data_IF_683924745074
#
_entry.id   IF_683924745074
#
_cell.length_a   1.000
_cell.length_b   1.000
_cell.length_c   1.000
_cell.angle_alpha   90.00
_cell.angle_beta   90.00
_cell.angle_gamma   90.00
#
_symmetry.space_group_name_H-M   'P 1'
#
loop_
_entity.id
_entity.type
_entity.pdbx_description
1 polymer ?
#
# COMPACT_ATOMS: atom_id res chain seq x y z
N UNK A 1 -9.22 19.49 -40.41
CA UNK A 1 -8.24 19.08 -40.13
C UNK A 1 -8.86 17.73 -39.56
N UNK A 2 -8.54 16.43 -40.30
CA UNK A 2 -9.19 15.49 -39.92
C UNK A 2 -8.26 14.64 -38.80
N UNK A 3 -8.99 14.76 -38.07
CA UNK A 3 -8.61 14.13 -36.92
C UNK A 3 -8.46 12.42 -37.24
N UNK A 4 -7.19 11.81 -37.62
CA UNK A 4 -7.37 10.43 -37.98
C UNK A 4 -7.52 9.54 -36.37
N UNK A 5 -9.10 9.51 -36.29
CA UNK A 5 -9.03 8.74 -35.12
C UNK A 5 -8.58 7.28 -35.79
N UNK A 6 -7.55 6.96 -34.00
CA UNK A 6 -6.61 6.25 -34.27
C UNK A 6 -8.14 5.37 -34.20
N UNK A 7 -7.45 3.79 -34.37
CA UNK A 7 -8.50 2.71 -34.07
C UNK A 7 -8.20 2.13 -33.10
N UNK A 8 -9.26 1.86 -32.29
CA UNK A 8 -9.17 1.24 -30.61
C UNK A 8 -8.56 0.59 -30.46
N UNK A 9 -7.25 0.26 -29.57
CA UNK A 9 -6.22 -1.10 -29.62
C UNK A 9 -7.14 -2.08 -28.46
N UNK A 10 -7.14 -3.31 -28.69
CA UNK A 10 -6.97 -4.43 -28.10
C UNK A 10 -6.18 -4.37 -27.00
N UNK A 11 -6.51 -4.35 -25.44
CA UNK A 11 -5.81 -4.53 -24.62
C UNK A 11 -5.94 -5.41 -23.86
N UNK A 12 -5.10 -6.79 -22.96
CA UNK A 12 -5.25 -7.49 -22.25
C UNK A 12 -4.90 -6.56 -20.76
N UNK A 13 -5.13 -6.28 -19.46
CA UNK A 13 -4.76 -6.06 -18.31
C UNK A 13 -5.04 -6.92 -17.18
N UNK A 14 -3.53 -7.21 -16.85
CA UNK A 14 -3.49 -8.55 -15.89
C UNK A 14 -3.08 -8.03 -14.96
N UNK A 15 -4.23 -8.74 -13.44
CA UNK A 15 -4.78 -7.95 -12.67
C UNK A 15 -5.69 -7.27 -11.88
N UNK A 16 -6.87 -6.92 -11.09
CA UNK A 16 -7.81 -6.25 -10.88
C UNK A 16 -7.47 -5.45 -9.38
N UNK A 17 -6.47 -5.40 -9.38
CA UNK A 17 -6.09 -4.60 -7.95
C UNK A 17 -6.19 -3.43 -8.39
N UNK A 18 -5.74 -1.70 -7.60
CA UNK A 18 -6.29 -0.50 -7.60
C UNK A 18 -5.48 -0.23 -8.86
N UNK A 19 -4.33 -0.56 -9.43
CA UNK A 19 -3.81 -0.22 -10.46
C UNK A 19 -3.76 -0.89 -11.98
N UNK A 20 -4.35 -2.10 -11.59
CA UNK A 20 -4.73 -2.80 -12.98
C UNK A 20 -6.75 -2.16 -13.31
N UNK A 21 -7.32 -1.56 -12.05
CA UNK A 21 -8.90 -1.27 -12.65
C UNK A 21 -8.46 0.26 -12.72
N UNK A 22 -7.76 1.14 -12.17
CA UNK A 22 -7.77 2.38 -12.42
C UNK A 22 -7.31 2.52 -14.41
N UNK A 23 -6.38 1.82 -14.81
CA UNK A 23 -5.64 1.75 -15.90
C UNK A 23 -6.74 1.27 -17.02
N UNK A 24 -7.51 -0.13 -16.88
CA UNK A 24 -8.57 -0.49 -17.59
C UNK A 24 -9.80 0.39 -17.67
N UNK A 25 -9.89 1.26 -16.23
CA UNK A 25 -11.24 1.96 -16.10
C UNK A 25 -11.02 3.57 -17.60
N UNK A 26 -9.50 3.88 -17.51
CA UNK A 26 -9.25 4.56 -18.14
C UNK A 26 -9.49 4.69 -19.42
N UNK A 27 -8.56 3.67 -19.75
CA UNK A 27 -8.46 2.74 -21.31
C UNK A 27 -9.62 2.51 -21.98
N UNK A 28 -10.54 2.13 -20.78
CA UNK A 28 -12.11 1.70 -21.86
C UNK A 28 -12.49 2.80 -22.16
N UNK A 29 -12.78 4.15 -21.83
CA UNK A 29 -12.66 5.23 -22.65
C UNK A 29 -12.47 5.29 -24.21
N UNK A 30 -11.68 4.68 -25.07
CA UNK A 30 -11.40 4.71 -25.93
C UNK A 30 -11.09 3.57 -27.02
N UNK A 31 -10.62 2.35 -25.92
CA UNK A 31 -10.02 0.68 -26.35
C UNK A 31 -10.96 0.45 -25.34
N UNK A 32 -10.06 -1.02 -26.58
CA UNK A 32 -11.08 -2.49 -25.74
C UNK A 32 -9.86 -3.36 -25.21
N UNK A 33 -10.78 -3.93 -23.30
CA UNK A 33 -9.86 -4.13 -22.37
C UNK A 33 -10.73 -5.03 -22.21
N UNK A 34 -9.87 -6.07 -21.92
CA UNK A 34 -9.64 -8.00 -21.05
C UNK A 34 -9.67 -7.52 -20.46
N UNK A 35 -10.06 -7.51 -19.09
CA UNK A 35 -9.32 -7.75 -17.27
C UNK A 35 -9.40 -9.24 -17.25
N UNK A 36 -8.03 -9.52 -16.71
CA UNK A 36 -8.07 -11.16 -16.12
C UNK A 36 -7.88 -11.13 -14.75
N UNK A 37 -8.35 -11.58 -14.09
CA UNK A 37 -8.48 -11.74 -12.21
C UNK A 37 -8.16 -12.74 -12.06
N UNK A 38 -7.10 -13.31 -10.98
CA UNK A 38 -6.98 -14.72 -10.52
C UNK A 38 -7.57 -14.99 -9.85
N UNK A 39 -8.30 -13.96 -8.46
CA UNK A 39 -9.21 -14.49 -7.21
C UNK A 39 -10.91 -13.96 -8.31
N UNK A 40 -12.05 -14.65 -7.35
CA UNK A 40 -12.73 -15.01 -7.78
C UNK A 40 -13.56 -13.46 -7.47
N UNK A 41 -12.66 -12.29 -6.96
CA UNK A 41 -12.96 -11.04 -6.62
C UNK A 41 -12.31 -10.05 -7.19
N UNK A 42 -12.82 -8.83 -7.42
CA UNK A 42 -11.58 -7.83 -7.95
C UNK A 42 -11.31 -6.96 -6.69
N UNK A 43 -10.46 -6.12 -6.99
CA UNK A 43 -10.27 -5.28 -5.69
C UNK A 43 -8.79 -5.51 -5.23
N UNK A 44 -8.14 -6.63 -5.54
CA UNK A 44 -6.76 -7.08 -4.82
C UNK A 44 -7.04 -6.91 -3.28
N UNK A 45 -5.99 -5.91 -2.45
CA UNK A 45 -6.28 -5.83 -1.03
C UNK A 45 -7.57 -4.48 -0.87
N UNK A 46 -8.25 -4.14 -2.09
CA UNK A 46 -9.58 -3.54 -1.64
C UNK A 46 -10.15 -4.74 -1.74
N UNK A 47 -10.73 -5.01 0.17
CA UNK A 47 -11.23 -6.97 -0.02
C UNK A 47 -12.04 -6.30 1.05
N UNK A 48 -13.39 -6.35 1.17
CA UNK A 48 -14.26 -6.01 2.00
C UNK A 48 -14.92 -7.28 2.10
N UNK A 49 -15.00 -8.05 3.19
CA UNK A 49 -15.78 -9.34 4.26
C UNK A 49 -17.14 -9.04 4.77
N UNK A 50 -17.92 -9.70 4.82
CA UNK A 50 -19.25 -9.72 5.42
C UNK A 50 -19.25 -10.31 6.89
N UNK A 51 -19.03 -9.15 7.98
CA UNK A 51 -18.98 -9.77 9.42
C UNK A 51 -20.88 -9.80 9.70
N UNK A 52 -21.43 -11.06 9.58
CA UNK A 52 -22.83 -10.69 9.32
C UNK A 52 -23.41 -10.19 8.51
N UNK A 53 -23.82 -8.69 9.17
CA UNK A 53 -24.61 -7.85 8.17
C UNK A 53 -24.04 -6.69 8.12
N UNK A 54 -22.48 -6.35 8.50
CA UNK A 54 -21.27 -5.63 8.96
C UNK A 54 -20.55 -5.85 7.82
N UNK A 55 -20.28 -4.74 6.79
CA UNK A 55 -18.98 -4.81 6.06
C UNK A 55 -17.69 -4.57 6.55
N UNK A 56 -16.85 -4.84 6.11
CA UNK A 56 -15.58 -4.54 7.05
C UNK A 56 -14.31 -5.06 6.46
N UNK A 57 -13.16 -4.32 5.51
CA UNK A 57 -12.34 -3.96 5.13
C UNK A 57 -11.27 -4.80 6.00
N UNK A 58 -10.64 -5.53 4.90
CA UNK A 58 -9.73 -6.54 5.59
C UNK A 58 -8.45 -5.53 5.17
N UNK A 59 -7.97 -5.50 3.77
CA UNK A 59 -6.80 -4.23 3.25
C UNK A 59 -6.65 -3.37 3.11
N UNK A 60 -7.06 -2.51 2.32
CA UNK A 60 -7.31 -1.08 2.05
C UNK A 60 -8.43 -0.43 3.03
N UNK A 61 -8.34 0.39 4.27
CA UNK A 61 -9.11 0.41 5.12
C UNK A 61 -9.63 2.17 5.31
N UNK A 62 -8.58 2.99 5.30
CA UNK A 62 -8.43 4.55 5.34
C UNK A 62 -7.67 5.13 3.96
N UNK A 63 -7.72 6.19 4.07
CA UNK A 63 -6.69 6.87 3.43
C UNK A 63 -7.04 8.64 3.84
N UNK A 64 -6.16 9.90 3.04
CA UNK A 64 -6.34 10.62 4.08
C UNK A 64 -6.01 12.05 2.74
N UNK A 65 -6.61 13.22 3.00
CA UNK A 65 -6.89 13.85 1.97
C UNK A 65 -5.67 14.36 1.14
N UNK A 66 -4.55 14.86 2.05
CA UNK A 66 -3.54 15.26 2.03
C UNK A 66 -2.48 14.65 0.56
N UNK A 67 -2.48 12.95 1.52
CA UNK A 67 -1.69 12.35 0.73
C UNK A 67 -2.44 11.54 -0.40
N UNK A 68 -3.60 11.33 -0.68
CA UNK A 68 -4.18 10.51 -2.06
C UNK A 68 -5.09 11.43 -3.33
N UNK A 69 -4.65 12.47 -2.92
CA UNK A 69 -5.05 13.31 -3.99
C UNK A 69 -5.97 12.89 -5.21
N UNK A 70 -5.06 12.17 -5.96
CA UNK A 70 -5.52 11.18 -7.02
C UNK A 70 -6.74 10.29 -6.80
N UNK A 71 -6.41 9.30 -5.52
CA UNK A 71 -7.98 8.78 -5.09
C UNK A 71 -8.74 9.39 -4.69
N UNK A 72 -9.00 10.41 -3.57
CA UNK A 72 -10.15 11.59 -3.74
C UNK A 72 -10.89 11.99 -4.72
N UNK A 73 -10.08 12.58 -5.72
CA UNK A 73 -10.36 13.02 -7.21
C UNK A 73 -11.71 11.98 -7.77
N UNK A 74 -10.62 10.45 -7.84
CA UNK A 74 -11.83 9.42 -8.30
C UNK A 74 -12.99 9.25 -8.21
N UNK A 75 -12.96 9.01 -6.41
CA UNK A 75 -14.67 9.31 -5.45
C UNK A 75 -15.08 10.01 -5.84
N UNK A 76 -14.24 11.32 -5.66
CA UNK A 76 -15.36 12.24 -6.07
C UNK A 76 -16.04 12.13 -7.41
N UNK A 77 -15.11 11.94 -8.85
CA UNK A 77 -15.68 11.90 -10.07
C UNK A 77 -17.24 10.51 -10.15
N UNK A 78 -16.64 9.34 -9.05
CA UNK A 78 -17.08 8.43 -9.36
C UNK A 78 -18.14 8.53 -7.80
N UNK A 79 -18.69 9.58 -7.34
CA UNK A 79 -19.27 9.58 -6.41
C UNK A 79 -19.30 8.83 -5.45
N UNK A 80 -18.53 8.22 -4.83
CA UNK A 80 -18.28 7.35 -3.69
C UNK A 80 -18.40 8.11 -2.62
N UNK A 81 -19.08 7.01 -1.59
CA UNK A 81 -20.00 8.00 -0.30
C UNK A 81 -18.75 7.87 0.67
N UNK A 82 -17.95 8.38 1.54
CA UNK A 82 -17.13 8.60 2.64
C UNK A 82 -17.51 9.28 3.62
N UNK A 83 -16.62 8.60 4.96
CA UNK A 83 -16.84 9.54 6.25
C UNK A 83 -15.62 9.47 6.96
N UNK A 84 -15.46 10.15 7.90
CA UNK A 84 -14.15 10.83 8.31
C UNK A 84 -14.09 9.62 9.70
N UNK A 85 -12.69 9.03 9.20
CA UNK A 85 -11.92 7.87 10.25
C UNK A 85 -11.01 8.31 11.50
N UNK A 86 -11.47 7.60 12.20
CA UNK A 86 -10.73 8.12 13.38
C UNK A 86 -9.24 7.10 13.53
N UNK A 87 -8.05 7.93 13.00
CA UNK A 87 -6.60 7.61 12.81
C UNK A 87 -5.94 7.71 14.40
N UNK A 88 -6.50 6.58 14.82
CA UNK A 88 -5.37 7.12 16.48
C UNK A 88 -4.43 5.83 16.51
N UNK A 89 -3.39 6.02 17.60
CA UNK A 89 -2.18 4.59 17.42
C UNK A 89 -2.20 4.49 19.29
N UNK A 90 -2.26 3.47 19.33
CA UNK A 90 -2.19 2.58 20.42
C UNK A 90 -1.15 1.48 20.97
N UNK A 91 -0.17 1.15 22.02
CA UNK A 91 1.28 0.47 22.35
C UNK A 91 0.67 -0.44 23.62
N UNK A 92 0.76 -1.91 23.33
CA UNK A 92 0.70 -2.35 24.25
C UNK A 92 1.98 -3.24 24.20
N UNK A 93 2.77 -3.49 24.90
CA UNK A 93 4.57 -4.49 25.06
C UNK A 93 4.31 -5.13 26.33
N UNK A 94 5.02 -6.17 25.82
CA UNK A 94 5.57 -7.16 26.81
C UNK A 94 4.29 -7.50 28.00
N UNK A 95 3.07 -7.56 27.43
CA UNK A 95 1.68 -8.30 28.17
C UNK A 95 1.17 -6.81 28.92
N UNK A 96 1.11 -6.21 28.06
CA UNK A 96 0.60 -5.00 28.90
C UNK A 96 1.94 -4.09 30.26
N UNK A 97 3.21 -4.55 29.92
CA UNK A 97 4.63 -3.79 30.88
C UNK A 97 4.53 -2.72 30.52
N UNK A 98 4.26 -2.38 29.04
CA UNK A 98 3.95 -1.09 28.75
C UNK A 98 2.94 -0.49 28.20
N UNK A 99 1.90 0.35 28.05
CA UNK A 99 0.96 0.52 27.57
C UNK A 99 0.79 2.54 27.73
N UNK A 100 0.69 2.60 26.23
CA UNK A 100 0.22 4.26 26.07
C UNK A 100 -1.03 4.16 24.95
N UNK A 101 -1.51 5.63 24.90
CA UNK A 101 -2.15 5.69 23.62
C UNK A 101 -1.41 7.33 22.97
N UNK A 102 -1.56 7.66 21.66
CA UNK A 102 -1.20 9.18 20.89
C UNK A 102 -2.02 9.80 20.83
N UNK A 103 -3.25 9.55 21.09
CA UNK A 103 -4.78 10.47 21.08
C UNK A 103 -4.92 11.88 22.21
N UNK A 104 -4.46 11.56 23.14
CA UNK A 104 -4.12 12.37 24.16
C UNK A 104 -3.13 12.15 25.67
N UNK A 105 -3.72 13.06 26.58
CA UNK A 105 -2.62 13.20 27.71
C UNK A 105 -3.04 12.45 28.81
N UNK A 106 -4.46 11.90 28.41
CA UNK A 106 -5.36 11.08 29.10
C UNK A 106 -4.94 9.40 29.22
N UNK A 107 -4.61 9.27 27.57
CA UNK A 107 -4.27 7.70 27.09
C UNK A 107 -2.69 8.09 26.88
N UNK A 108 -1.93 8.79 26.75
CA UNK A 108 -0.46 8.49 27.10
C UNK A 108 -0.02 8.65 28.35
N UNK A 109 -0.73 8.84 29.28
CA UNK A 109 -0.67 8.47 30.57
C UNK A 109 -1.81 7.23 31.45
N UNK A 110 -1.88 6.63 30.28
CA UNK A 110 -3.20 5.89 30.86
C UNK A 110 -2.63 4.54 32.28
N UNK A 111 -0.89 4.62 31.95
CA UNK A 111 -0.52 3.79 32.81
C UNK A 111 0.25 4.46 33.53
N UNK A 112 -0.48 5.08 35.06
CA UNK A 112 0.06 5.91 36.09
C UNK A 112 1.42 5.92 36.27
N UNK A 113 2.43 4.40 35.80
CA UNK A 113 3.77 4.55 36.03
C UNK A 113 4.45 5.18 35.43
N UNK A 114 4.08 5.27 34.28
CA UNK A 114 4.38 6.34 32.93
C UNK A 114 5.02 7.54 33.22
N UNK A 115 4.13 8.45 34.34
CA UNK A 115 4.34 9.21 34.73
C UNK A 115 5.71 9.52 35.72
N UNK A 116 6.24 8.66 36.56
CA UNK A 116 7.46 8.31 37.29
C UNK A 116 8.63 7.91 36.40
N UNK A 117 8.22 7.35 35.05
CA UNK A 117 9.17 6.55 34.22
C UNK A 117 10.48 7.67 33.95
N UNK A 118 11.61 7.10 34.20
CA UNK A 118 12.74 8.01 33.51
C UNK A 118 13.06 7.48 31.86
N UNK A 119 12.68 6.32 31.36
CA UNK A 119 12.48 5.66 29.68
C UNK A 119 11.82 6.18 29.57
N UNK A 120 10.32 6.60 29.94
CA UNK A 120 9.33 6.91 29.30
C UNK A 120 9.52 8.36 28.84
N UNK A 121 9.39 8.90 29.78
CA UNK A 121 10.30 10.56 29.28
C UNK A 121 11.35 10.72 28.36
N UNK A 122 12.45 9.89 28.35
CA UNK A 122 13.60 9.71 27.72
C UNK A 122 12.45 9.40 26.00
N UNK A 123 11.81 8.49 25.74
CA UNK A 123 11.20 8.42 24.73
C UNK A 123 10.32 9.40 24.61
N UNK A 124 9.77 10.20 25.00
CA UNK A 124 9.43 11.26 24.99
C UNK A 124 9.67 12.37 24.06
N UNK A 125 10.89 12.09 24.97
CA UNK A 125 11.94 13.64 24.78
C UNK A 125 12.42 13.24 23.27
N UNK A 126 12.62 12.20 22.75
CA UNK A 126 13.49 11.68 21.50
C UNK A 126 12.43 11.86 20.52
N UNK A 127 10.94 11.32 20.88
CA UNK A 127 10.06 11.71 20.09
C UNK A 127 9.98 13.26 19.45
N UNK A 128 10.15 13.73 20.43
CA UNK A 128 9.84 15.24 19.80
C UNK A 128 10.99 16.04 19.30
N UNK A 129 12.09 15.21 19.26
CA UNK A 129 13.82 15.72 19.08
C UNK A 129 13.24 15.13 17.64
N UNK A 130 12.87 13.70 17.14
CA UNK A 130 12.49 13.38 15.84
C UNK A 130 11.96 14.01 15.40
N UNK A 131 10.69 14.21 15.74
CA UNK A 131 9.51 15.23 14.71
C UNK A 131 10.50 16.43 14.55
N UNK A 132 11.32 16.96 15.45
CA UNK A 132 11.53 18.37 14.83
C UNK A 132 13.03 18.57 13.84
N UNK A 133 13.93 17.57 14.10
CA UNK A 133 14.96 17.44 13.09
C UNK A 133 15.15 16.50 12.04
N UNK A 134 13.96 15.55 11.94
CA UNK A 134 14.56 14.32 11.21
C UNK A 134 14.05 15.14 9.98
N UNK A 135 13.09 15.88 9.26
CA UNK A 135 12.74 16.74 7.87
C UNK A 135 13.98 17.42 7.64
N UNK A 136 14.46 18.00 8.20
CA UNK A 136 15.56 18.72 8.15
C UNK A 136 17.03 17.81 7.53
N UNK A 137 17.22 16.63 8.51
CA UNK A 137 18.44 15.41 8.11
C UNK A 137 18.04 14.65 6.88
N UNK A 138 16.22 14.43 6.50
CA UNK A 138 16.52 13.84 5.07
C UNK A 138 16.70 14.64 4.12
N UNK A 139 16.58 15.83 4.29
CA UNK A 139 17.08 16.68 2.84
C UNK A 139 18.78 16.73 2.83
N UNK A 140 19.23 16.36 3.63
CA UNK A 140 20.69 16.61 4.35
C UNK A 140 21.60 14.82 3.91
N UNK A 141 20.65 13.88 3.86
CA UNK A 141 20.89 12.65 3.11
C UNK A 141 20.43 12.27 1.88
N UNK A 142 20.02 13.23 1.34
CA UNK A 142 19.58 13.06 -0.57
C UNK A 142 20.28 12.58 -1.27
N UNK A 143 20.03 11.32 -2.01
CA UNK A 143 20.91 10.54 -2.76
C UNK A 143 22.01 9.32 -2.01
N UNK A 144 22.18 9.62 -0.50
CA UNK A 144 22.88 8.29 0.06
C UNK A 144 22.15 7.35 0.57
N UNK A 145 22.15 6.15 0.84
CA UNK A 145 21.84 4.92 1.16
C UNK A 145 21.92 4.78 2.55
N UNK A 146 21.78 5.63 3.28
CA UNK A 146 22.10 5.30 5.20
C UNK A 146 20.65 4.69 5.57
N UNK A 147 21.34 3.74 6.33
CA UNK A 147 19.66 2.87 6.43
C UNK A 147 19.48 3.99 7.99
N UNK A 148 18.16 3.06 7.94
CA UNK A 148 17.42 3.89 9.23
C UNK A 148 17.87 3.28 11.02
N UNK A 149 18.60 2.50 10.90
CA UNK A 149 19.11 2.07 12.16
C UNK A 149 20.30 2.77 12.20
N UNK A 150 21.37 2.65 11.06
CA UNK A 150 22.75 3.48 11.03
C UNK A 150 22.33 5.44 11.12
N UNK A 151 20.83 5.81 10.66
CA UNK A 151 20.82 7.00 11.15
C UNK A 151 20.55 7.43 12.65
N UNK A 152 19.52 6.49 13.23
CA UNK A 152 19.30 6.46 14.34
C UNK A 152 20.59 6.13 15.52
N UNK A 153 21.21 5.53 15.01
CA UNK A 153 22.69 5.15 15.76
C UNK A 153 23.41 6.57 15.97
N UNK A 154 23.76 7.20 14.49
CA UNK A 154 24.65 8.60 14.28
C UNK A 154 23.83 9.66 15.48
N UNK A 155 23.11 9.63 15.23
CA UNK A 155 22.03 10.51 16.00
C UNK A 155 21.80 10.73 17.13
N UNK A 156 22.18 9.51 17.82
CA UNK A 156 21.89 9.16 19.20
C UNK A 156 20.79 8.99 19.97
N UNK A 157 19.59 8.39 19.63
CA UNK A 157 18.63 7.98 19.63
C UNK A 157 18.60 7.07 20.68
N UNK A 158 17.80 6.99 21.67
CA UNK A 158 17.82 5.93 23.10
C UNK A 158 17.10 4.70 22.47
N UNK A 159 17.29 3.82 23.27
CA UNK A 159 16.17 2.54 23.01
C UNK A 159 15.31 2.24 23.05
N UNK A 160 14.70 3.50 24.34
CA UNK A 160 13.35 3.58 24.43
C UNK A 160 12.73 4.12 23.28
N UNK A 161 13.03 5.34 22.52
CA UNK A 161 12.45 5.68 21.25
C UNK A 161 12.29 4.63 20.23
N UNK A 162 13.72 3.57 19.92
CA UNK A 162 13.57 2.84 19.26
C UNK A 162 12.90 1.97 19.33
N UNK A 163 12.99 0.84 20.75
CA UNK A 163 12.14 -0.33 20.37
C UNK A 163 10.79 0.01 21.29
N UNK A 164 10.70 0.84 21.72
CA UNK A 164 9.05 1.11 22.42
C UNK A 164 7.94 1.96 21.53
N UNK A 165 8.70 2.60 20.20
CA UNK A 165 7.90 3.44 19.78
C UNK A 165 7.72 3.45 18.03
N UNK A 166 9.63 4.04 17.41
CA UNK A 166 9.70 4.15 16.57
C UNK A 166 9.71 2.85 15.30
N UNK A 167 10.34 2.11 15.69
CA UNK A 167 10.39 0.63 14.84
C UNK A 167 9.22 -0.30 14.92
N UNK A 168 8.44 -0.24 16.13
CA UNK A 168 7.09 -0.54 16.18
C UNK A 168 6.20 0.11 15.04
N UNK A 169 6.30 1.29 14.79
CA UNK A 169 5.38 1.83 14.59
C UNK A 169 5.56 1.87 12.99
N UNK A 170 6.55 2.05 12.88
CA UNK A 170 7.18 1.57 11.12
C UNK A 170 6.96 0.18 10.92
N UNK A 171 7.23 -0.84 11.38
CA UNK A 171 6.93 -2.31 11.24
C UNK A 171 5.41 -2.57 10.80
N UNK A 172 4.62 -1.81 11.93
CA UNK A 172 3.44 -1.71 11.58
C UNK A 172 2.66 -1.24 9.86
N UNK A 173 3.45 0.03 10.09
CA UNK A 173 2.79 0.49 8.44
C UNK A 173 3.23 0.14 7.07
N UNK A 174 4.56 -0.56 7.06
CA UNK A 174 4.81 -1.81 6.00
C UNK A 174 4.49 -3.35 6.15
N UNK A 175 4.07 -3.74 7.23
CA UNK A 175 3.55 -5.15 7.76
C UNK A 175 5.02 -5.92 7.63
N UNK A 176 6.24 -5.40 8.16
CA UNK A 176 7.20 -6.70 8.01
C UNK A 176 8.15 -6.16 9.20
N UNK A 177 9.08 -7.17 9.63
CA UNK A 177 9.78 -7.54 10.73
C UNK A 177 10.23 -6.09 10.96
N UNK A 178 10.45 -5.91 12.45
CA UNK A 178 11.58 -4.82 13.19
C UNK A 178 12.89 -4.81 12.37
N UNK A 179 13.23 -6.16 12.60
CA UNK A 179 14.72 -5.91 12.06
C UNK A 179 14.97 -5.63 10.51
N UNK A 180 13.83 -5.68 9.71
CA UNK A 180 13.89 -5.25 8.15
C UNK A 180 13.88 -4.12 8.46
N UNK A 181 12.63 -3.22 8.99
CA UNK A 181 13.08 -1.89 9.21
C UNK A 181 14.23 -1.08 9.15
N UNK A 182 14.93 -1.73 10.17
CA UNK A 182 16.11 -1.06 10.87
C UNK A 182 17.17 -0.96 9.15
N UNK A 183 16.97 -1.75 8.40
CA UNK A 183 17.98 -1.69 7.04
C UNK A 183 17.00 -0.57 5.66
N UNK A 184 16.06 -0.31 6.36
CA UNK A 184 15.11 0.67 5.28
C UNK A 184 16.07 2.25 5.21
N UNK A 185 16.02 2.79 4.06
CA UNK A 185 16.60 4.00 3.87
C UNK A 185 15.97 4.63 4.66
N UNK A 186 16.75 5.78 5.36
CA UNK A 186 16.26 7.05 6.56
C UNK A 186 15.86 7.87 5.88
N UNK A 187 15.60 8.36 4.63
CA UNK A 187 15.02 9.32 4.30
C UNK A 187 13.94 8.90 3.12
N UNK A 188 13.75 7.79 3.03
CA UNK A 188 12.57 7.53 2.32
C UNK A 188 11.28 7.26 3.31
N UNK A 189 11.84 6.86 4.39
CA UNK A 189 11.34 6.21 5.74
C UNK A 189 10.63 8.24 6.29
N UNK A 190 11.93 8.56 6.44
CA UNK A 190 11.44 10.38 7.04
C UNK A 190 10.07 11.16 6.38
N UNK A 191 11.12 11.42 4.97
CA UNK A 191 9.67 11.49 3.54
C UNK A 191 8.46 11.13 4.01
N UNK A 192 8.11 9.82 3.66
CA UNK A 192 7.08 9.41 4.43
C UNK A 192 6.37 9.82 5.40
N UNK A 193 6.77 9.56 6.52
CA UNK A 193 6.85 10.04 7.82
C UNK A 193 5.67 11.50 7.52
N UNK A 194 6.85 12.25 6.90
CA UNK A 194 6.76 14.05 6.89
C UNK A 194 5.67 14.13 5.74
N UNK A 195 5.46 13.41 4.79
CA UNK A 195 4.20 13.49 4.00
C UNK A 195 2.70 12.98 3.86
N UNK A 196 2.91 12.15 5.41
CA UNK A 196 1.78 11.69 6.12
C UNK A 196 1.23 12.20 7.62
N UNK A 197 2.28 13.01 7.70
CA UNK A 197 1.77 13.92 8.79
C UNK A 197 1.78 13.67 10.28
N UNK A 198 3.00 12.08 10.24
CA UNK A 198 3.26 11.27 11.33
C UNK A 198 3.83 11.95 12.06
N UNK A 199 5.38 13.21 11.62
CA UNK A 199 5.48 14.13 12.41
C UNK A 199 5.25 15.29 13.20
N UNK A 200 3.90 15.35 13.33
CA UNK A 200 3.28 16.18 13.51
C UNK A 200 2.41 15.88 14.97
N UNK A 201 2.38 16.50 15.40
CA UNK A 201 1.43 16.49 16.92
C UNK A 201 0.00 17.35 16.62
N UNK A 202 0.00 18.29 16.31
CA UNK A 202 -1.24 18.91 15.83
C UNK A 202 -1.11 19.07 14.19
N UNK A 203 -2.72 19.71 13.81
CA UNK A 203 -2.70 19.90 12.30
C UNK A 203 -2.40 18.52 11.58
N UNK A 204 -2.60 17.20 12.37
CA UNK A 204 -2.68 15.97 11.49
C UNK A 204 -3.53 15.77 10.37
N UNK A 205 -3.16 15.32 9.15
CA UNK A 205 -4.45 15.36 8.34
C UNK A 205 -5.74 14.14 8.43
N UNK A 206 -6.81 14.86 7.95
CA UNK A 206 -7.99 14.06 8.43
C UNK A 206 -7.90 12.95 7.31
N UNK A 207 -8.46 11.72 8.50
CA UNK A 207 -8.78 10.41 7.83
C UNK A 207 -10.00 10.11 7.30
N UNK A 208 -10.18 9.35 6.30
CA UNK A 208 -11.47 8.56 5.79
C UNK A 208 -11.33 7.70 5.39
N UNK A 209 -12.70 6.99 5.43
CA UNK A 209 -13.13 5.37 5.26
C UNK A 209 -14.00 5.45 3.97
N UNK A 210 -14.46 4.43 3.21
CA UNK A 210 -15.23 4.00 2.35
C UNK A 210 -16.59 3.90 2.81
N UNK A 211 -17.80 4.24 2.83
CA UNK A 211 -18.73 3.72 3.32
C UNK A 211 -19.22 2.68 2.88
N UNK A 212 -19.77 1.59 3.56
CA UNK A 212 -20.31 0.06 3.05
C UNK A 212 -18.66 -0.67 2.74
N UNK A 213 -17.55 -0.33 2.87
CA UNK A 213 -16.52 -0.63 2.83
C UNK A 213 -15.82 -0.51 1.25
N UNK A 214 -14.84 -0.60 0.92
CA UNK A 214 -13.95 -0.43 -0.38
C UNK A 214 -14.63 -1.29 -1.82
N UNK A 215 -15.36 -2.45 -1.71
CA UNK A 215 -16.23 -3.24 -2.43
C UNK A 215 -17.11 -1.84 -3.24
N UNK A 216 -17.63 -1.29 -2.47
CA UNK A 216 -18.28 0.22 -2.69
C UNK A 216 -18.10 0.98 -4.27
N UNK A 217 -16.15 1.59 -3.88
CA UNK A 217 -15.85 2.01 -4.64
C UNK A 217 -15.17 1.40 -6.26
N UNK A 218 -14.97 -0.31 -5.93
CA UNK A 218 -14.21 -1.24 -6.94
C UNK A 218 -15.42 -1.41 -8.00
N UNK A 219 -16.98 -1.36 -7.46
CA UNK A 219 -18.10 -1.73 -8.17
C UNK A 219 -18.05 -0.62 -9.15
N UNK A 220 -18.07 0.57 -8.64
CA UNK A 220 -18.21 1.93 -9.41
C UNK A 220 -17.15 1.95 -10.62
N UNK A 221 -15.56 1.85 -10.00
CA UNK A 221 -14.38 1.87 -11.16
C UNK A 221 -14.68 0.76 -12.27
N UNK A 222 -14.90 -0.08 -11.37
CA UNK A 222 -14.95 -1.20 -12.68
C UNK A 222 -16.71 -1.56 -13.59
N UNK A 223 -17.60 -0.89 -13.48
CA UNK A 223 -18.65 -0.76 -13.97
C UNK A 223 -18.90 -0.65 -15.58
N UNK A 224 -17.80 0.43 -15.88
CA UNK A 224 -18.03 0.44 -17.52
C UNK A 224 -17.65 -0.59 -18.36
N UNK A 225 -16.74 -1.68 -17.72
CA UNK A 225 -15.92 -2.76 -18.59
C UNK A 225 -16.29 -4.28 -17.91
N UNK A 226 -17.31 -4.18 -17.01
CA UNK A 226 -18.08 -5.47 -16.48
C UNK A 226 -17.95 -6.47 -17.03
N UNK A 227 -18.38 -6.42 -18.26
CA UNK A 227 -18.93 -7.65 -19.21
C UNK A 227 -17.48 -8.05 -19.74
N UNK A 228 -16.25 -7.27 -19.38
CA UNK A 228 -15.07 -7.91 -19.84
C UNK A 228 -13.98 -8.19 -19.01
N UNK A 229 -14.35 -8.83 -18.05
CA UNK A 229 -13.51 -8.86 -16.42
C UNK A 229 -14.10 -10.62 -16.84
N UNK A 230 -12.89 -11.09 -16.30
CA UNK A 230 -12.36 -12.78 -16.39
C UNK A 230 -12.01 -12.79 -14.79
N UNK A 231 -12.55 -12.86 -13.79
CA UNK A 231 -12.64 -13.32 -12.61
C UNK A 231 -12.37 -15.00 -12.53
N UNK A 232 -11.74 -15.37 -11.63
CA UNK A 232 -10.58 -16.79 -11.52
C UNK A 232 -10.40 -16.81 -12.61
N UNK A 233 -9.53 -16.59 -13.57
CA UNK A 233 -8.71 -16.46 -14.66
C UNK A 233 -7.66 -16.18 -14.47
N UNK A 234 -6.71 -16.89 -13.68
CA UNK A 234 -5.26 -16.24 -13.84
C UNK A 234 -4.58 -16.63 -15.27
N UNK A 235 -3.58 -15.57 -15.60
CA UNK A 235 -2.65 -16.01 -16.60
C UNK A 235 -1.19 -16.60 -15.90
N UNK A 236 -1.16 -17.09 -17.10
CA UNK A 236 0.21 -18.06 -16.75
C UNK A 236 1.61 -17.70 -17.88
N UNK A 237 1.16 -17.27 -18.63
CA UNK A 237 2.19 -16.74 -19.92
C UNK A 237 1.75 -15.88 -20.89
N UNK A 238 2.81 -14.74 -20.99
CA UNK A 238 3.08 -13.75 -21.83
C UNK A 238 4.43 -13.84 -22.74
N UNK A 239 3.61 -13.72 -23.83
CA UNK A 239 4.64 -14.09 -25.30
C UNK A 239 4.26 -13.05 -25.91
N UNK A 240 5.53 -12.50 -26.29
CA UNK A 240 5.86 -11.06 -27.09
C UNK A 240 6.68 -11.72 -28.77
N UNK A 241 5.57 -11.32 -30.07
CA UNK A 241 6.66 -12.07 -30.96
C UNK A 241 6.66 -10.72 -31.94
N UNK A 242 6.57 -9.67 -31.40
CA UNK A 242 6.80 -7.99 -32.61
C UNK A 242 5.61 -7.33 -33.07
N UNK A 243 3.92 -8.63 -33.11
CA UNK A 243 3.24 -8.07 -33.96
C UNK A 243 2.28 -7.88 -32.75
N UNK A 244 2.35 -7.98 -31.38
CA UNK A 244 1.63 -7.97 -29.87
C UNK A 244 2.10 -8.76 -29.24
N UNK A 245 0.85 -8.86 -28.57
CA UNK A 245 1.32 -9.68 -26.92
C UNK A 245 0.19 -11.14 -27.39
N UNK A 246 0.93 -12.39 -26.86
CA UNK A 246 0.62 -13.31 -26.57
C UNK A 246 -0.37 -13.36 -25.27
N UNK A 247 -1.26 -13.34 -24.55
CA UNK A 247 -1.53 -13.86 -23.42
C UNK A 247 -2.49 -15.23 -23.52
N UNK A 248 -1.78 -16.08 -22.29
CA UNK A 248 -2.48 -17.52 -22.24
C UNK A 248 -2.86 -17.69 -20.57
N UNK A 249 -4.21 -17.97 -20.55
CA UNK A 249 -4.57 -18.46 -19.23
C UNK A 249 -4.28 -19.41 -18.44
N UNK A 250 -5.09 -19.58 -17.56
CA UNK A 250 -5.05 -21.61 -16.57
C UNK A 250 -5.49 -22.38 -17.78
N UNK A 251 -6.24 -22.28 -17.98
CA UNK A 251 -7.19 -22.79 -19.02
C UNK A 251 -6.22 -23.61 -20.17
N UNK A 252 -5.08 -22.43 -20.70
CA UNK A 252 -4.42 -23.02 -21.89
C UNK A 252 -5.16 -21.91 -23.11
N UNK A 253 -6.15 -21.38 -22.72
CA UNK A 253 -6.28 -20.37 -24.10
C UNK A 253 -5.72 -19.54 -24.33
N UNK A 254 -4.67 -19.05 -25.11
CA UNK A 254 -4.31 -17.85 -25.95
C UNK A 254 -5.24 -17.22 -26.63
N UNK A 255 -5.12 -15.81 -26.69
CA UNK A 255 -5.59 -14.95 -26.93
C UNK A 255 -4.35 -13.58 -27.21
N UNK A 256 -4.55 -12.70 -28.19
CA UNK A 256 -3.64 -12.04 -28.97
C UNK A 256 -4.06 -10.66 -28.77
N UNK A 257 -3.90 -9.41 -28.16
CA UNK A 257 -3.45 -8.28 -28.25
C UNK A 257 -2.99 -7.37 -28.75
N UNK A 258 -2.55 -6.10 -29.00
CA UNK A 258 -2.31 -5.30 -29.09
C UNK A 258 -1.06 -4.92 -28.24
N UNK A 259 -1.18 -4.43 -26.97
CA UNK A 259 -0.90 -4.45 -25.30
C UNK A 259 -1.37 -5.35 -24.63
N UNK A 260 -0.02 -5.46 -23.54
CA UNK A 260 -0.20 -5.90 -22.22
C UNK A 260 -0.65 -4.93 -20.94
N UNK A 261 -1.09 -4.84 -20.19
CA UNK A 261 -0.69 -4.14 -19.14
C UNK A 261 -0.64 -5.20 -17.87
N UNK A 262 0.59 -5.22 -17.26
CA UNK A 262 0.72 -6.21 -16.29
C UNK A 262 0.85 -5.89 -15.13
N UNK A 263 -0.48 -5.73 -13.99
CA UNK A 263 -0.75 -5.03 -12.94
C UNK A 263 -0.88 -6.13 -11.69
N UNK A 264 0.06 -7.32 -11.90
CA UNK A 264 0.44 -8.04 -10.74
C UNK A 264 1.52 -7.29 -9.68
N UNK A 265 1.59 -8.04 -9.16
CA UNK A 265 3.19 -8.20 -8.37
C UNK A 265 4.69 -8.23 -9.03
N UNK A 266 5.34 -7.28 -8.56
CA UNK A 266 6.56 -7.44 -9.62
C UNK A 266 7.42 -8.70 -10.10
N UNK A 267 7.20 -9.54 -9.14
CA UNK A 267 7.80 -10.95 -9.00
C UNK A 267 7.13 -12.05 -9.77
N UNK A 268 5.82 -11.75 -9.23
CA UNK A 268 4.66 -12.38 -10.30
C UNK A 268 4.57 -11.87 -11.94
N UNK A 269 4.77 -10.77 -12.17
CA UNK A 269 4.78 -10.03 -13.33
C UNK A 269 6.41 -10.65 -14.07
N UNK A 270 7.13 -10.24 -13.48
CA UNK A 270 8.13 -11.72 -14.19
C UNK A 270 8.31 -12.98 -14.57
N UNK A 271 7.56 -13.69 -13.91
CA UNK A 271 7.27 -15.15 -13.77
C UNK A 271 6.45 -15.39 -14.53
N UNK A 272 5.40 -14.02 -14.89
CA UNK A 272 4.41 -14.69 -16.28
C UNK A 272 5.18 -14.16 -17.73
N UNK A 273 6.01 -13.53 -17.84
CA UNK A 273 6.79 -13.60 -19.11
C UNK A 273 7.76 -14.72 -19.70
N UNK A 274 7.54 -15.10 -20.50
CA UNK A 274 7.79 -16.23 -21.02
C UNK A 274 9.41 -16.18 -21.71
N UNK A 275 9.62 -14.46 -22.26
CA UNK A 275 11.13 -13.93 -22.88
C UNK A 275 11.40 -12.91 -21.96
N UNK A 276 11.79 -12.52 -20.44
CA UNK A 276 12.14 -11.67 -20.21
C UNK A 276 13.29 -11.25 -20.52
N UNK A 277 13.34 -9.71 -21.12
CA UNK A 277 14.64 -8.88 -21.19
C UNK A 277 15.46 -8.57 -20.34
N UNK A 278 16.76 -8.60 -19.81
CA UNK A 278 17.81 -8.25 -19.37
C UNK A 278 17.20 -6.91 -18.32
N UNK A 279 16.43 -6.00 -19.07
CA UNK A 279 16.67 -4.92 -17.65
C UNK A 279 15.08 -5.14 -16.97
N UNK A 280 14.52 -6.57 -17.30
CA UNK A 280 12.88 -6.61 -16.77
C UNK A 280 13.34 -7.58 -15.76
N UNK A 281 14.48 -8.54 -15.72
CA UNK A 281 14.95 -9.24 -15.01
C UNK A 281 15.56 -8.55 -13.62
N UNK A 282 16.39 -7.63 -14.02
CA UNK A 282 17.23 -6.65 -12.79
C UNK A 282 15.95 -5.95 -12.53
N UNK A 283 14.74 -5.41 -12.56
CA UNK A 283 14.13 -4.38 -12.15
C UNK A 283 12.94 -4.73 -11.35
N UNK A 284 11.92 -5.91 -12.54
CA UNK A 284 11.30 -6.35 -11.47
C UNK A 284 11.35 -7.08 -10.50
N UNK A 285 12.89 -8.26 -10.71
CA UNK A 285 13.34 -9.25 -9.72
C UNK A 285 13.98 -8.11 -8.52
N UNK A 286 14.33 -6.93 -8.52
CA UNK A 286 14.71 -6.67 -7.84
C UNK A 286 13.50 -6.16 -6.12
N UNK A 287 11.92 -6.63 -6.21
CA UNK A 287 11.08 -6.67 -5.48
C UNK A 287 11.20 -7.62 -4.46
N UNK A 288 11.36 -7.94 -3.43
CA UNK A 288 10.77 -8.51 -2.22
C UNK A 288 9.23 -8.94 -2.16
N UNK A 289 8.48 -9.66 -1.85
CA UNK A 289 7.36 -10.00 -0.99
C UNK A 289 7.26 -10.33 0.46
N UNK A 290 6.67 -9.68 1.38
CA UNK A 290 5.90 -10.06 2.43
C UNK A 290 4.76 -10.72 2.45
N UNK A 291 4.86 -12.32 3.36
CA UNK A 291 3.67 -12.46 3.79
C UNK A 291 3.02 -12.57 4.97
N UNK A 292 1.96 -11.92 4.74
CA UNK A 292 1.55 -11.42 5.86
C UNK A 292 -0.23 -12.30 6.32
N UNK A 293 -0.35 -12.90 7.44
CA UNK A 293 -1.29 -13.28 8.19
C UNK A 293 -2.32 -12.55 8.43
N UNK A 294 -3.74 -12.46 8.13
CA UNK A 294 -4.93 -11.33 8.18
C UNK A 294 -5.62 -11.63 8.76
N UNK A 295 -5.93 -12.01 10.10
CA UNK A 295 -7.58 -12.01 10.26
C UNK A 295 -8.40 -11.20 10.61
N UNK A 296 -9.45 -11.35 10.81
CA UNK A 296 -10.91 -10.67 10.86
C UNK A 296 -11.20 -11.17 11.90
N UNK A 297 -11.96 -10.81 12.85
CA UNK A 297 -12.29 -11.39 14.68
C UNK A 297 -12.80 -10.49 15.38
N UNK A 298 -13.67 -11.45 16.65
CA UNK A 298 -14.04 -10.31 17.47
C UNK A 298 -13.91 -10.90 18.98
N UNK A 299 -12.22 -11.30 19.25
CA UNK A 299 -11.71 -11.31 20.20
C UNK A 299 -11.09 -10.39 20.75
N UNK A 300 -11.45 -9.86 21.34
CA UNK A 300 -10.40 -8.69 21.77
C UNK A 300 -9.21 -8.84 22.87
N UNK A 301 -8.41 -10.25 23.22
CA UNK A 301 -7.34 -10.40 23.47
C UNK A 301 -6.00 -9.96 22.77
N UNK A 302 -6.36 -10.06 21.64
CA UNK A 302 -5.41 -9.21 20.83
C UNK A 302 -5.36 -7.76 20.82
N UNK A 303 -5.91 -6.87 21.66
CA UNK A 303 -5.88 -5.73 21.75
C UNK A 303 -5.37 -5.48 23.34
N UNK A 304 -4.91 -4.46 23.45
CA UNK A 304 -4.28 -3.41 24.45
C UNK A 304 -5.21 -4.07 26.02
N UNK A 305 -4.66 -4.44 27.30
CA UNK A 305 -5.41 -4.58 28.21
C UNK A 305 -5.85 -3.83 28.76
N UNK A 306 -5.87 -2.38 28.34
CA UNK A 306 -6.09 -1.10 28.83
C UNK A 306 -7.11 -0.64 28.13
N UNK A 307 -8.40 -0.37 27.94
CA UNK A 307 -9.40 -0.62 27.39
C UNK A 307 -9.28 1.31 26.79
N UNK A 308 -8.62 2.14 27.95
CA UNK A 308 -8.48 3.57 27.37
C UNK A 308 -7.39 3.53 26.34
N UNK A 309 -6.62 2.46 26.60
CA UNK A 309 -5.43 2.68 25.32
C UNK A 309 -5.92 2.41 23.95
N UNK A 310 -6.89 1.67 23.80
CA UNK A 310 -7.44 1.22 22.59
C UNK A 310 -7.96 2.35 21.25
N UNK A 311 -6.91 2.27 20.36
CA UNK A 311 -7.20 3.20 19.24
C UNK A 311 -7.23 2.04 17.70
N UNK A 312 -8.12 3.36 17.12
CA UNK A 312 -7.69 2.80 15.53
C UNK A 312 -6.58 1.87 15.05
N UNK A 313 -5.15 2.01 15.72
CA UNK A 313 -4.30 1.23 15.58
C UNK A 313 -3.82 0.82 16.81
N UNK A 314 -3.60 -0.21 17.26
CA UNK A 314 -2.94 -1.08 18.44
C UNK A 314 -2.04 -1.67 17.63
N UNK A 315 -0.45 -1.75 18.24
CA UNK A 315 0.84 -2.36 18.16
C UNK A 315 0.44 -3.14 18.98
N UNK A 316 0.88 -4.56 19.42
CA UNK A 316 0.83 -5.45 20.42
C UNK A 316 1.82 -6.09 20.33
N UNK A 317 2.78 -6.47 21.13
CA UNK A 317 4.27 -6.82 21.23
C UNK A 317 4.80 -7.21 22.63
N UNK A 318 5.27 -8.63 22.49
CA UNK A 318 6.18 -9.32 23.52
C UNK A 318 7.49 -9.62 23.09
N UNK A 319 8.53 -9.66 24.15
CA UNK A 319 9.80 -10.51 24.10
C UNK A 319 9.41 -12.01 23.52
N UNK A 320 10.08 -12.29 22.60
CA UNK A 320 10.37 -13.85 22.09
C UNK A 320 11.65 -14.41 23.18
N UNK A 321 11.70 -15.56 23.38
CA UNK A 321 12.92 -16.17 24.44
C UNK A 321 13.98 -15.86 23.75
N UNK A 322 14.22 -15.64 22.08
CA UNK A 322 15.49 -15.53 21.77
C UNK A 322 15.73 -14.19 21.62
N UNK A 323 15.25 -13.24 22.65
CA UNK A 323 15.64 -11.51 22.45
C UNK A 323 14.99 -10.48 21.35
N UNK A 324 14.54 -11.46 20.52
CA UNK A 324 13.45 -10.58 19.41
C UNK A 324 12.07 -10.43 19.78
N UNK A 325 11.59 -9.23 19.40
CA UNK A 325 10.39 -8.49 19.56
C UNK A 325 9.33 -9.64 18.69
N UNK A 326 8.35 -10.49 19.23
CA UNK A 326 6.93 -10.70 18.05
C UNK A 326 6.33 -9.60 18.03
N UNK A 327 5.54 -9.37 17.11
CA UNK A 327 4.33 -7.91 16.75
C UNK A 327 3.45 -8.41 16.37
N UNK A 328 2.46 -7.77 16.40
CA UNK A 328 1.41 -7.64 15.62
C UNK A 328 0.68 -6.80 15.48
N UNK A 329 -0.29 -6.29 14.54
CA UNK A 329 -1.16 -5.03 14.68
C UNK A 329 -2.69 -5.66 14.82
N UNK A 330 -3.36 -4.96 15.56
CA UNK A 330 -4.72 -5.11 15.51
C UNK A 330 -5.69 -3.82 15.17
N UNK A 331 -6.22 -4.08 14.37
CA UNK A 331 -6.99 -2.48 13.91
C UNK A 331 -8.35 -2.60 14.71
N UNK A 332 -8.94 -1.64 14.94
CA UNK A 332 -10.20 -1.63 15.31
C UNK A 332 -11.21 -1.08 14.65
N UNK A 333 -11.48 -2.06 13.83
CA UNK A 333 -12.69 -1.71 12.84
C UNK A 333 -14.32 -0.60 12.93
N UNK A 334 -14.17 -0.57 14.41
CA UNK A 334 -15.87 0.12 14.57
C UNK A 334 -15.39 1.26 15.00
N UNK A 335 -14.00 1.89 15.23
CA UNK A 335 -13.52 3.46 15.05
C UNK A 335 -13.34 3.87 13.68
N UNK A 336 -12.31 2.92 12.86
CA UNK A 336 -11.74 2.72 11.68
C UNK A 336 -12.85 3.05 10.74
N UNK A 337 -13.97 2.43 10.21
CA UNK A 337 -14.95 2.61 9.87
C UNK A 337 -16.31 3.00 10.46
N UNK A 338 -16.40 3.31 10.97
CA UNK A 338 -17.52 4.17 12.23
C UNK A 338 -18.73 2.77 12.30
N UNK A 339 -18.32 1.47 12.19
CA UNK A 339 -19.10 0.23 12.67
C UNK A 339 -20.48 0.17 13.61
N UNK A 340 -21.28 -0.20 13.67
CA UNK A 340 -21.89 -0.72 15.11
C UNK A 340 -21.10 -0.87 16.38
N UNK A 341 -21.67 -0.39 17.29
CA UNK A 341 -20.97 -0.85 18.67
C UNK A 341 -21.08 -2.14 19.25
N UNK A 342 -22.33 -2.72 19.25
CA UNK A 342 -23.24 -4.35 19.32
C UNK A 342 -22.07 -5.12 19.38
N UNK A 343 -21.06 -5.40 17.98
CA UNK A 343 -20.27 -6.33 18.11
C UNK A 343 -18.84 -5.65 18.27
N UNK A 344 -17.70 -5.80 18.64
CA UNK A 344 -16.28 -5.14 18.85
C UNK A 344 -15.44 -5.98 17.66
N UNK A 345 -15.16 -5.65 15.87
CA UNK A 345 -14.42 -6.13 15.39
C UNK A 345 -13.10 -5.77 14.83
N UNK A 346 -12.18 -6.56 14.66
CA UNK A 346 -10.89 -6.17 14.68
C UNK A 346 -9.97 -6.76 13.72
N UNK A 347 -9.16 -6.34 13.17
CA UNK A 347 -8.58 -7.18 11.76
C UNK A 347 -6.78 -7.11 12.21
N UNK A 348 -6.07 -7.78 12.60
CA UNK A 348 -4.70 -7.88 13.17
C UNK A 348 -4.11 -8.96 11.86
N UNK A 349 -3.09 -8.31 11.76
CA UNK A 349 -1.75 -8.96 10.81
C UNK A 349 -0.87 -9.50 12.42
N UNK A 350 -0.71 -10.61 11.61
CA UNK A 350 0.61 -11.45 11.94
C UNK A 350 0.64 -11.52 13.54
N UNK A 351 -0.78 -12.17 14.11
CA UNK A 351 -1.47 -12.22 14.90
C UNK A 351 -0.23 -13.10 16.18
N UNK A 352 0.33 -12.44 17.10
CA UNK A 352 1.55 -13.46 18.51
C UNK A 352 0.50 -14.36 18.66
N UNK A 353 -0.43 -14.44 18.64
CA UNK A 353 -1.37 -15.87 19.63
C UNK A 353 -2.40 -16.04 18.15
N UNK A 354 -2.79 -17.01 18.22
CA UNK A 354 -4.44 -17.56 17.35
C UNK A 354 -5.57 -16.91 18.06
N UNK A 355 -6.31 -15.43 17.21
CA UNK A 355 -7.75 -15.72 17.61
C UNK A 355 -8.58 -16.78 18.38
N UNK A 356 -8.91 -16.72 19.15
CA UNK A 356 -10.26 -18.10 19.56
C UNK A 356 -10.97 -18.37 18.39
N UNK A 357 -10.72 -19.88 17.93
CA UNK A 357 -11.25 -20.03 16.87
C UNK A 357 -13.53 -20.19 16.37
N UNK A 358 -13.85 -19.81 17.28
CA UNK A 358 -14.91 -19.28 17.20
C UNK A 358 -15.56 -17.90 16.89
N UNK A 359 -14.49 -17.30 17.26
CA UNK A 359 -14.17 -15.42 16.79
C UNK A 359 -13.13 -15.15 15.67
N UNK A 360 -13.16 -16.05 14.96
CA UNK A 360 -12.44 -16.04 13.35
C UNK A 360 -13.53 -15.75 12.51
N UNK A 361 -13.40 -15.03 11.81
CA UNK A 361 -15.01 -14.41 10.56
C UNK A 361 -14.14 -14.48 9.60
N UNK A 362 -13.08 -14.50 9.13
CA UNK A 362 -12.13 -14.67 7.96
C UNK A 362 -10.19 -14.65 8.66
N UNK A 363 -9.69 -15.51 7.68
CA UNK A 363 -8.38 -15.20 7.69
C UNK A 363 -7.94 -15.40 5.96
N UNK A 364 -6.90 -14.48 5.83
CA UNK A 364 -6.41 -14.07 4.78
C UNK A 364 -5.06 -14.02 4.31
N UNK A 365 -4.14 -14.35 3.73
CA UNK A 365 -2.56 -14.24 3.29
C UNK A 365 -2.75 -12.75 2.37
N UNK A 366 -1.44 -11.61 3.26
CA UNK A 366 -1.54 -10.50 1.92
C UNK A 366 0.05 -10.26 2.21
N UNK A 367 0.23 -10.29 0.58
CA UNK A 367 2.02 -9.57 0.64
C UNK A 367 2.22 -8.50 0.23
N UNK A 368 3.29 -7.82 1.03
CA UNK A 368 3.56 -6.33 0.61
C UNK A 368 5.33 -6.54 0.35
N UNK A 369 5.25 -5.52 -0.74
CA UNK A 369 6.49 -5.29 -1.42
C UNK A 369 7.19 -4.53 -0.25
N UNK A 370 8.70 -5.14 -0.05
CA UNK A 370 9.68 -4.57 0.95
C UNK A 370 10.76 -3.74 -0.18
N UNK A 371 10.83 -2.42 0.56
CA UNK A 371 11.65 -1.60 -0.10
C UNK A 371 12.87 -1.70 0.43
N UNK A 372 13.68 -2.43 0.07
CA UNK A 372 15.29 -2.55 0.63
C UNK A 372 15.66 -1.37 -0.39
N UNK A 373 17.57 -0.86 -0.18
CA UNK A 373 18.21 -0.31 -1.38
C UNK A 373 17.76 -0.50 -2.53
N UNK A 374 18.27 -2.06 -3.30
CA UNK A 374 17.74 -2.67 -4.37
C UNK A 374 16.27 -2.41 -4.94
N UNK A 375 15.59 -2.42 -4.19
CA UNK A 375 13.83 -2.04 -4.80
C UNK A 375 13.89 -0.47 -5.00
N UNK A 376 14.60 0.58 -4.11
CA UNK A 376 14.50 1.58 -4.23
C UNK A 376 15.33 2.44 -5.35
N UNK A 377 16.34 1.72 -5.69
CA UNK A 377 17.19 1.89 -7.23
C UNK A 377 16.31 1.37 -8.45
N UNK A 378 15.81 0.02 -8.34
CA UNK A 378 14.95 -0.43 -9.67
C UNK A 378 13.76 0.45 -9.68
N UNK A 379 13.32 1.32 -8.26
CA UNK A 379 12.01 2.40 -8.92
C UNK A 379 12.78 3.26 -9.61
N UNK A 380 13.47 4.07 -9.42
CA UNK A 380 14.00 5.29 -10.26
C UNK A 380 14.08 4.57 -12.24
N UNK A 381 14.22 3.51 -12.09
CA UNK A 381 14.37 3.22 -13.64
C UNK A 381 13.18 2.58 -14.32
N UNK A 382 12.15 2.03 -13.37
CA UNK A 382 11.00 1.10 -13.85
C UNK A 382 10.41 1.52 -14.54
N UNK A 383 10.11 3.09 -14.73
CA UNK A 383 9.62 3.81 -16.12
C UNK A 383 9.82 3.40 -17.77
N UNK A 384 11.26 3.09 -17.47
CA UNK A 384 12.25 2.65 -18.81
C UNK A 384 11.49 1.07 -19.55
N UNK A 385 10.62 0.80 -18.95
CA UNK A 385 10.26 -0.85 -19.18
C UNK A 385 9.31 -0.29 -19.79
N UNK A 386 8.48 0.58 -19.58
CA UNK A 386 7.37 0.97 -20.71
C UNK A 386 7.40 0.82 -21.80
N UNK A 387 6.30 0.16 -22.34
CA UNK A 387 5.88 0.18 -24.19
C UNK A 387 6.64 -0.65 -24.61
N UNK A 388 8.06 -1.54 -24.10
CA UNK A 388 9.08 -2.17 -24.78
C UNK A 388 8.20 -4.00 -25.22
N UNK A 389 7.83 -3.94 -26.40
CA UNK A 389 7.36 -5.45 -26.73
C UNK A 389 5.78 -5.19 -26.46
N UNK A 390 5.61 -4.06 -26.67
CA UNK A 390 3.82 -3.90 -25.93
C UNK A 390 3.49 -4.67 -25.18
N UNK A 391 4.55 -4.05 -23.96
CA UNK A 391 4.13 -4.66 -22.67
C UNK A 391 4.99 -3.14 -21.49
N UNK A 392 3.10 -3.73 -20.70
CA UNK A 392 3.21 -2.34 -19.62
C UNK A 392 3.18 -2.65 -18.36
N UNK A 393 3.99 -1.92 -17.07
CA UNK A 393 3.69 -2.29 -16.03
C UNK A 393 3.05 -1.21 -15.32
N UNK A 394 2.52 -1.69 -13.72
CA UNK A 394 2.04 -0.74 -12.74
C UNK A 394 1.57 -1.96 -11.71
N UNK A 395 1.69 -0.75 -10.61
CA UNK A 395 1.41 -1.06 -9.13
C UNK A 395 2.09 -0.46 -8.16
N UNK A 396 1.64 -0.73 -7.30
CA UNK A 396 2.30 0.05 -5.81
C UNK A 396 3.30 -0.23 -5.29
N UNK A 397 4.22 -0.80 -5.98
CA UNK A 397 5.86 -0.86 -5.74
C UNK A 397 6.56 0.16 -6.57
N UNK A 398 6.08 1.03 -8.03
CA UNK A 398 6.38 1.95 -8.38
C UNK A 398 6.38 3.24 -7.29
N UNK A 399 5.83 3.35 -6.58
CA UNK A 399 5.77 3.92 -5.17
C UNK A 399 6.38 3.75 -4.02
N UNK A 400 5.23 3.88 -2.93
CA UNK A 400 6.19 3.52 -1.75
C UNK A 400 5.43 2.19 -0.92
N UNK A 401 4.17 1.73 -2.29
CA UNK A 401 3.71 0.04 -1.55
C UNK A 401 1.72 1.10 -1.20
N UNK A 402 1.65 1.56 -1.32
CA UNK A 402 0.47 2.36 -0.44
C UNK A 402 -0.78 2.10 -2.35
N UNK A 403 -1.64 2.60 -2.12
CA UNK A 403 -3.47 2.67 -2.30
C UNK A 403 -3.13 4.06 -4.16
N UNK A 404 -2.58 5.15 -3.14
CA UNK A 404 -2.36 6.37 -3.80
C UNK A 404 -1.13 5.81 -5.13
N UNK A 405 -0.54 5.28 -4.69
CA UNK A 405 1.21 5.06 -5.34
C UNK A 405 0.50 4.15 -6.41
N UNK A 406 0.05 2.86 -6.70
CA UNK A 406 -0.80 1.98 -7.06
C UNK A 406 -1.79 2.83 -8.72
N UNK A 407 -2.90 3.44 -7.59
CA UNK A 407 -3.77 4.49 -8.65
C UNK A 407 -2.76 5.21 -9.62
N UNK A 408 -1.70 6.07 -9.20
CA UNK A 408 -1.16 6.69 -9.80
C UNK A 408 -0.31 6.38 -11.00
N UNK A 409 0.20 4.82 -10.55
CA UNK A 409 1.00 3.95 -11.50
C UNK A 409 0.15 3.23 -12.94
N UNK A 410 -1.58 3.11 -12.08
CA UNK A 410 -2.05 2.48 -13.50
C UNK A 410 -2.60 3.93 -14.23
N UNK A 411 -2.98 4.71 -13.71
CA UNK A 411 -3.39 6.15 -14.54
C UNK A 411 -2.64 6.24 -15.37
N UNK A 412 -1.14 6.63 -15.04
CA UNK A 412 0.36 7.13 -15.80
C UNK A 412 0.53 6.06 -17.17
N UNK A 413 0.21 4.89 -16.72
CA UNK A 413 0.16 3.91 -18.02
C UNK A 413 -0.91 4.32 -18.89
N UNK A 414 -1.96 4.29 -18.37
CA UNK A 414 -3.47 4.41 -19.40
C UNK A 414 -3.11 5.63 -20.49
N UNK A 415 -2.53 6.69 -19.60
CA UNK A 415 -2.08 8.24 -20.23
C UNK A 415 -0.79 8.05 -21.37
N UNK A 416 -0.13 7.30 -20.80
CA UNK A 416 0.91 7.16 -21.59
C UNK A 416 1.00 6.15 -23.00
N UNK A 417 0.47 4.76 -22.99
CA UNK A 417 -0.39 3.69 -23.75
C UNK A 417 -1.30 4.29 -24.35
N UNK A 418 -2.84 4.73 -23.65
CA UNK A 418 -3.79 4.99 -24.72
C UNK A 418 -3.81 6.49 -25.00
N UNK A 419 -3.29 7.24 -24.69
CA UNK A 419 -3.54 9.02 -25.45
C UNK A 419 -4.98 9.47 -24.49
N UNK A 420 -5.23 8.69 -23.42
CA UNK A 420 -6.35 9.17 -22.67
C UNK A 420 -5.86 10.33 -21.64
N UNK A 421 -6.90 10.47 -21.06
CA UNK A 421 -6.49 11.74 -19.78
C UNK A 421 -7.05 11.24 -18.40
N UNK A 422 -7.22 11.33 -17.08
CA UNK A 422 -7.91 11.45 -16.43
C UNK A 422 -8.53 12.62 -16.76
N UNK A 423 -10.11 12.28 -16.04
CA UNK A 423 -10.71 13.55 -16.14
C UNK A 423 -10.61 15.12 -15.05
N UNK A 424 -9.70 14.79 -14.01
CA UNK A 424 -9.17 16.01 -13.33
C UNK A 424 -7.95 16.07 -13.20
N UNK A 425 -7.58 17.43 -12.51
CA UNK A 425 -6.50 18.30 -11.96
C UNK A 425 -6.04 18.26 -10.69
N UNK A 426 -4.57 17.36 -10.25
CA UNK A 426 -4.48 17.51 -8.96
C UNK A 426 -3.08 17.72 -9.08
N UNK A 427 -2.64 18.74 -7.95
CA UNK A 427 -1.41 19.19 -7.67
C UNK A 427 -0.23 18.15 -8.08
N UNK A 428 1.09 17.81 -8.25
CA UNK A 428 1.26 16.68 -8.36
C UNK A 428 0.88 15.37 -8.71
N UNK A 429 -0.19 15.15 -9.44
CA UNK A 429 -0.76 14.44 -9.82
C UNK A 429 -0.07 12.58 -10.30
N UNK A 430 1.16 12.79 -10.27
CA UNK A 430 2.33 11.46 -10.32
C UNK A 430 3.30 11.51 -9.95
N UNK A 431 3.58 12.15 -8.51
CA UNK A 431 4.64 12.57 -7.95
C UNK A 431 5.39 11.33 -7.02
N UNK A 432 4.38 10.81 -6.65
CA UNK A 432 4.59 9.12 -5.93
C UNK A 432 5.60 8.20 -7.03
N UNK A 433 5.26 8.61 -8.11
CA UNK A 433 6.35 7.44 -8.97
C UNK A 433 7.22 8.43 -9.82
N UNK A 434 8.20 7.55 -9.95
CA UNK A 434 9.30 8.11 -11.11
C UNK A 434 8.71 7.90 -12.61
N UNK A 435 8.37 8.80 -13.16
CA UNK A 435 8.23 8.89 -14.59
C UNK A 435 9.42 9.21 -15.64
N UNK A 436 10.66 9.73 -14.99
CA UNK A 436 11.84 10.28 -16.12
C UNK A 436 12.66 9.07 -16.03
N UNK A 437 12.55 8.84 -17.78
CA UNK A 437 13.09 7.72 -18.43
C UNK A 437 14.75 8.34 -18.28
N UNK A 438 16.59 7.54 -17.87
CA UNK A 438 17.19 7.82 -17.34
C UNK A 438 17.94 8.69 -18.86
N UNK A 439 19.05 9.29 -19.13
CA UNK A 439 19.17 10.09 -20.09
C UNK A 439 19.37 9.09 -21.02
N UNK A 440 18.96 9.31 -22.18
CA UNK A 440 19.64 7.89 -22.81
C UNK A 440 18.46 6.83 -23.46
N UNK A 441 17.27 6.77 -22.79
CA UNK A 441 16.16 5.73 -23.27
C UNK A 441 14.48 6.96 -23.54
N UNK A 442 14.90 7.55 -24.54
CA UNK A 442 13.73 8.05 -24.46
C UNK A 442 12.48 7.10 -25.39
N UNK A 443 11.16 6.99 -25.01
CA UNK A 443 10.27 6.27 -25.15
C UNK A 443 9.80 6.45 -27.03
N UNK A 444 10.21 5.38 -27.60
CA UNK A 444 9.84 5.23 -28.87
C UNK A 444 8.69 5.98 -29.71
N UNK A 445 7.84 6.68 -28.84
CA UNK A 445 6.43 7.48 -29.55
C UNK A 445 6.88 9.09 -29.80
N UNK A 446 8.24 9.48 -29.61
CA UNK A 446 8.78 10.89 -30.41
C UNK A 446 8.92 10.67 -31.49
N UNK A 447 9.28 9.23 -32.60
CA UNK A 447 9.75 9.39 -33.94
C UNK A 447 8.43 9.47 -34.57
N UNK A 448 6.84 9.60 -34.86
CA UNK A 448 6.17 9.78 -35.20
C UNK A 448 5.45 11.04 -34.89
N UNK A 449 6.17 12.06 -35.31
CA UNK A 449 5.17 13.63 -35.29
C UNK A 449 6.13 14.00 -36.43
#
# INVERSE_FOLDING_TARGET
MNLIQQQPLDIAVIGAGISGMSAAWLLSEQHRVTVYELEDRLGGHSHTVDAGPTPVDMGFIVYNELNYPNLVALFEHLQVPTSVSEMTFGVSLDDGALEYGANNLATLFAQPRNLVSGRFWGMLADIMRFYRHAPTHACALDGRLTTLGEYLKAQGYGDAFQDDHLLPQAAAIWSVPVTAIRDFPAEAFIRFCETHGLLKVFGRPVWRTVEGGSRAYVSRLTARYADRVRQGCAVRRISRDGQGVLVQDQHGVVRRFDHAVIAAHADQALGMLADPSPDERELLGAFGYSRNHTVLHDDPALMPRRRSVWSGWNYVGRRAEAGQRELCVSYWMNRLQNLPQDRQLFVTLNPIRPPRPRSIVRSEIYEHPIFDAAAIRAQRRLWSLQGRLNTWYCGAYFGAGFHEDGLQAGLAVAEALGGVRRPWRVPAGSNRICLDAPPGLRPVLEQAA
#
